data_IF_602310123968
#
_entry.id   IF_602310123968
#
_cell.length_a   1.000
_cell.length_b   1.000
_cell.length_c   1.000
_cell.angle_alpha   90.00
_cell.angle_beta   90.00
_cell.angle_gamma   90.00
#
_symmetry.space_group_name_H-M   'P 1'
#
loop_
_entity.id
_entity.type
_entity.pdbx_description
1 polymer ?
#
# COMPACT_ATOMS: atom_id res chain seq x y z
N UNK A 1 -23.55 -10.63 24.12
CA UNK A 1 -22.99 -10.89 23.02
C UNK A 1 -21.65 -9.99 23.49
N UNK A 2 -20.68 -11.17 23.33
CA UNK A 2 -19.30 -10.47 23.74
C UNK A 2 -18.43 -10.34 22.48
N UNK A 3 -18.57 -8.85 21.76
CA UNK A 3 -17.41 -8.18 20.71
C UNK A 3 -16.13 -8.60 21.23
N UNK A 4 -15.44 -9.07 20.56
CA UNK A 4 -13.74 -9.51 20.91
C UNK A 4 -13.29 -8.91 19.70
N UNK A 5 -12.40 -7.35 19.74
CA UNK A 5 -11.95 -6.26 19.06
C UNK A 5 -10.61 -6.60 19.45
N UNK A 6 -10.24 -7.47 18.35
CA UNK A 6 -8.77 -7.58 17.60
C UNK A 6 -8.18 -5.99 17.38
N UNK A 7 -7.00 -5.46 18.63
CA UNK A 7 -6.37 -4.31 17.90
C UNK A 7 -5.31 -4.62 17.41
N UNK A 8 -4.80 -4.57 16.00
CA UNK A 8 -3.14 -5.00 15.51
C UNK A 8 -2.38 -3.71 16.05
N UNK A 9 -0.90 -4.34 16.00
CA UNK A 9 0.06 -3.05 16.45
C UNK A 9 -0.48 -2.00 15.34
N UNK A 10 0.37 -1.02 14.97
CA UNK A 10 0.44 0.04 14.18
C UNK A 10 1.57 -0.55 13.10
N UNK A 11 1.63 -0.73 11.77
CA UNK A 11 2.33 -0.70 11.20
C UNK A 11 2.85 0.29 10.56
N UNK A 12 4.67 0.20 10.63
CA UNK A 12 5.32 1.82 10.23
C UNK A 12 6.48 1.06 8.85
N UNK A 13 6.19 1.56 7.92
CA UNK A 13 7.11 1.96 7.01
C UNK A 13 7.96 3.00 6.64
N UNK A 14 9.24 3.02 6.96
CA UNK A 14 10.25 4.23 6.04
C UNK A 14 10.63 4.13 4.97
N UNK A 15 10.77 4.76 4.16
CA UNK A 15 10.83 4.81 3.39
C UNK A 15 12.09 5.92 3.09
N UNK A 16 13.71 5.10 2.59
CA UNK A 16 15.06 6.24 2.83
C UNK A 16 15.18 6.10 1.23
N UNK A 17 15.14 7.66 0.91
CA UNK A 17 15.80 7.81 -0.17
C UNK A 17 17.31 8.16 -0.60
N UNK A 18 17.92 7.92 -1.50
CA UNK A 18 19.70 8.00 -2.09
C UNK A 18 19.68 9.67 -1.19
N UNK A 19 18.80 10.62 -1.10
CA UNK A 19 19.47 11.93 -1.21
C UNK A 19 19.08 12.23 0.30
N UNK A 20 19.43 11.31 1.34
CA UNK A 20 18.87 10.78 2.66
C UNK A 20 17.52 11.92 3.32
N UNK A 21 16.29 11.87 2.27
CA UNK A 21 15.27 11.89 2.86
C UNK A 21 14.27 10.92 3.38
N UNK A 22 13.65 10.65 4.26
CA UNK A 22 13.05 9.97 4.78
C UNK A 22 11.32 9.91 4.52
N UNK A 23 10.42 9.29 4.33
CA UNK A 23 9.02 9.42 4.01
C UNK A 23 8.79 7.94 5.24
N UNK A 24 7.74 8.33 6.26
CA UNK A 24 7.43 7.82 7.47
C UNK A 24 5.73 7.29 6.78
N UNK A 25 5.49 6.33 6.45
CA UNK A 25 4.25 5.70 6.38
C UNK A 25 3.42 4.97 7.66
N UNK A 26 3.07 5.41 8.41
CA UNK A 26 1.88 4.91 9.38
C UNK A 26 0.04 4.13 8.42
N UNK A 27 0.17 2.73 8.61
CA UNK A 27 -0.78 1.76 8.03
C UNK A 27 -1.58 1.86 9.76
N UNK A 28 -2.16 3.26 9.92
CA UNK A 28 -3.72 2.77 11.02
C UNK A 28 -5.07 2.85 9.93
N UNK A 29 -5.89 2.05 11.28
CA UNK A 29 -7.29 2.47 10.88
C UNK A 29 -7.91 3.56 10.02
N UNK A 30 -7.30 4.74 10.30
CA UNK A 30 -7.36 6.24 9.95
C UNK A 30 -6.91 6.32 8.67
N UNK A 31 -5.69 5.85 7.80
CA UNK A 31 -5.16 5.76 6.72
C UNK A 31 -6.34 4.80 5.57
N UNK A 32 -6.03 3.98 6.33
CA UNK A 32 -7.16 2.67 5.96
C UNK A 32 -8.46 3.18 5.42
N UNK A 33 -9.25 3.75 6.03
CA UNK A 33 -10.73 4.26 5.76
C UNK A 33 -10.86 5.59 4.94
N UNK A 34 -9.65 5.91 4.37
CA UNK A 34 -9.27 7.08 3.82
C UNK A 34 -8.79 6.55 2.36
N UNK A 35 -8.83 5.38 2.43
CA UNK A 35 -8.72 4.74 0.69
C UNK A 35 -10.14 4.08 0.43
N UNK A 36 -10.32 4.65 -0.35
CA UNK A 36 -11.93 4.67 -0.90
C UNK A 36 -11.16 3.15 -2.15
N UNK A 37 -11.69 1.98 -1.49
CA UNK A 37 -11.90 0.55 -2.10
C UNK A 37 -12.85 0.70 -3.02
N UNK A 38 -12.21 1.08 -4.20
CA UNK A 38 -12.84 0.96 -5.54
C UNK A 38 -11.55 0.43 -6.44
N UNK A 39 -11.14 -0.89 -5.95
CA UNK A 39 -10.38 -1.92 -6.26
C UNK A 39 -10.43 -2.35 -8.14
N UNK A 40 -11.53 -2.12 -8.32
CA UNK A 40 -11.47 -2.71 -9.97
C UNK A 40 -11.54 -2.13 -10.96
N UNK A 41 -11.02 -0.52 -11.06
CA UNK A 41 -10.76 -0.12 -11.87
C UNK A 41 -9.17 1.08 -11.89
N UNK A 42 -8.06 0.86 -10.77
CA UNK A 42 -6.93 1.36 -10.73
C UNK A 42 -5.78 0.60 -10.58
N UNK A 43 -5.11 0.94 -11.38
CA UNK A 43 -3.79 0.24 -11.45
C UNK A 43 -2.94 0.13 -10.24
N UNK A 44 -2.41 -0.80 -10.00
CA UNK A 44 -0.54 -1.25 -8.84
C UNK A 44 -0.25 -0.10 -8.15
N UNK A 45 0.33 1.00 -9.30
CA UNK A 45 1.22 1.86 -9.22
C UNK A 45 -0.17 2.94 -8.70
N UNK A 46 -1.29 3.33 -9.37
CA UNK A 46 -2.02 4.50 -8.81
C UNK A 46 -2.75 3.90 -7.52
N UNK A 47 -2.78 2.18 -6.89
CA UNK A 47 -3.54 2.02 -5.89
C UNK A 47 -2.35 2.55 -4.42
N UNK A 48 -0.77 2.38 -4.72
CA UNK A 48 -0.09 2.51 -4.41
C UNK A 48 -0.02 3.74 -3.85
N UNK A 49 0.20 4.64 -4.80
CA UNK A 49 -0.08 6.09 -4.96
C UNK A 49 -1.24 6.39 -3.80
N UNK A 50 -2.29 6.25 -3.37
CA UNK A 50 -3.07 6.32 -2.76
C UNK A 50 -2.81 5.87 -1.45
N UNK A 51 -2.34 4.48 -1.62
CA UNK A 51 -1.64 4.48 0.18
C UNK A 51 -1.11 4.98 0.47
N UNK A 52 0.36 5.34 -0.13
CA UNK A 52 1.32 6.59 0.12
C UNK A 52 0.76 7.76 0.92
N UNK A 53 0.21 8.38 -0.04
CA UNK A 53 -0.84 9.44 0.13
C UNK A 53 -1.69 9.67 1.83
N UNK A 54 -2.48 8.58 1.56
CA UNK A 54 -3.26 8.49 2.88
C UNK A 54 -2.09 8.06 3.76
N UNK A 55 -1.28 7.29 4.24
CA UNK A 55 -0.56 6.71 5.05
C UNK A 55 0.79 7.94 5.50
N UNK A 56 1.20 8.66 4.38
CA UNK A 56 1.81 9.95 4.83
C UNK A 56 1.71 10.91 6.05
N UNK A 57 2.61 10.31 7.31
CA UNK A 57 2.14 11.20 7.84
C UNK A 57 2.17 12.89 7.92
N UNK A 58 2.97 13.42 7.15
CA UNK A 58 2.95 15.13 6.60
C UNK A 58 2.19 15.05 5.55
N UNK A 59 0.89 14.36 5.43
CA UNK A 59 -0.12 14.53 4.50
C UNK A 59 0.59 15.19 3.11
N UNK A 60 1.14 13.86 2.05
CA UNK A 60 1.72 14.41 0.87
C UNK A 60 0.11 14.37 0.11
N UNK A 61 1.14 15.21 -0.84
CA UNK A 61 -0.63 15.13 -2.06
C UNK A 61 -0.24 14.06 -3.00
N UNK A 62 -1.19 14.05 -3.66
CA UNK A 62 -1.54 12.79 -4.64
C UNK A 62 -0.33 12.86 -5.41
N UNK A 63 -0.51 14.19 -5.77
CA UNK A 63 0.51 14.37 -6.99
C UNK A 63 2.25 13.84 -6.47
N UNK A 64 2.72 14.26 -5.73
CA UNK A 64 3.77 14.14 -5.06
C UNK A 64 3.64 12.54 -4.67
N UNK A 65 2.83 12.03 -4.40
CA UNK A 65 2.66 10.81 -3.87
C UNK A 65 3.13 9.53 -5.25
N UNK A 66 2.42 10.42 -6.27
CA UNK A 66 2.79 9.42 -7.71
C UNK A 66 3.83 9.82 -8.40
N UNK A 67 4.52 10.80 -7.99
CA UNK A 67 6.25 11.02 -8.59
C UNK A 67 7.04 10.19 -7.56
N UNK A 68 6.59 10.13 -6.71
CA UNK A 68 7.12 9.38 -5.37
C UNK A 68 7.21 7.52 -6.05
N UNK A 69 5.94 6.75 -6.58
CA UNK A 69 5.70 5.70 -6.75
C UNK A 69 6.17 5.95 -8.42
N UNK A 70 6.63 6.70 -9.12
CA UNK A 70 7.12 6.21 -10.53
C UNK A 70 8.66 6.23 -10.10
N UNK A 71 9.42 6.40 -9.11
CA UNK A 71 10.91 6.35 -8.92
C UNK A 71 10.37 4.81 -8.25
N UNK A 72 10.03 4.24 -7.01
CA UNK A 72 9.96 2.92 -6.50
C UNK A 72 10.32 2.26 -7.68
N UNK A 73 11.39 1.56 -7.01
CA UNK A 73 11.41 -0.36 -7.38
C UNK A 73 9.88 -1.17 -7.38
N UNK A 74 9.43 -2.26 -8.60
CA UNK A 74 8.26 -2.71 -8.54
C UNK A 74 8.68 -3.41 -6.89
N UNK A 75 9.47 -3.96 -6.65
CA UNK A 75 9.73 -4.73 -5.21
C UNK A 75 9.27 -3.97 -4.08
N UNK A 76 9.25 -2.76 -4.15
CA UNK A 76 9.21 -1.81 -3.09
C UNK A 76 7.52 -1.45 -2.73
N UNK A 77 7.16 -1.41 -4.46
CA UNK A 77 5.71 -0.90 -4.65
C UNK A 77 5.38 -2.33 -3.87
N UNK A 78 5.44 -3.57 -4.20
CA UNK A 78 4.48 -4.71 -3.89
C UNK A 78 4.84 -4.94 -2.10
N UNK A 79 6.03 -4.96 -1.61
CA UNK A 79 6.25 -4.38 -0.31
C UNK A 79 5.14 -3.62 0.61
N UNK A 80 5.13 -2.52 0.47
CA UNK A 80 4.20 -1.07 0.11
C UNK A 80 2.58 -1.78 0.82
N UNK A 81 2.18 -2.39 -0.61
CA UNK A 81 0.74 -3.05 -0.94
C UNK A 81 0.69 -4.15 0.59
N UNK A 82 1.44 -5.19 -0.05
CA UNK A 82 1.42 -6.32 1.08
C UNK A 82 1.43 -5.85 3.08
N UNK A 83 2.55 -4.66 3.09
CA UNK A 83 2.02 -4.81 4.23
C UNK A 83 0.68 -3.65 4.69
N UNK A 84 0.35 -2.73 3.74
CA UNK A 84 -1.19 -2.35 3.54
C UNK A 84 -1.85 -3.64 3.94
N UNK A 85 -1.88 -4.39 3.00
CA UNK A 85 -2.92 -5.33 3.39
C UNK A 85 -3.05 -6.13 4.63
N UNK A 86 -1.90 -6.55 4.97
CA UNK A 86 -1.42 -7.27 6.28
C UNK A 86 -2.01 -6.11 7.53
N UNK A 87 -2.12 -4.61 7.37
CA UNK A 87 -2.54 -3.99 8.59
C UNK A 87 -3.83 -3.94 8.07
N UNK A 88 -4.69 -4.06 7.23
CA UNK A 88 -6.15 -3.66 7.03
C UNK A 88 -6.59 -5.50 7.26
N UNK A 89 -6.05 -6.75 7.21
CA UNK A 89 -6.23 -7.76 7.73
C UNK A 89 -7.54 -8.40 6.86
N UNK A 90 -6.60 -7.45 5.48
CA UNK A 90 -6.94 -8.46 4.60
C UNK A 90 -6.29 -10.21 4.53
N UNK A 91 -5.26 -10.13 4.89
CA UNK A 91 -4.64 -11.28 4.72
C UNK A 91 -5.33 -12.41 5.94
N UNK A 92 -5.85 -13.35 5.96
CA UNK A 92 -7.34 -14.11 6.49
C UNK A 92 -8.43 -14.04 5.40
N UNK A 93 -8.45 -13.64 4.42
CA UNK A 93 -9.52 -13.58 3.57
C UNK A 93 -9.06 -13.83 2.24
N UNK A 94 -9.25 -15.37 1.87
CA UNK A 94 -8.15 -16.05 1.12
C UNK A 94 -8.58 -15.66 -0.53
N UNK A 95 -10.06 -14.87 -0.87
CA UNK A 95 -10.27 -14.32 -2.00
C UNK A 95 -10.12 -13.47 -2.32
N UNK A 96 -9.77 -12.13 -1.98
CA UNK A 96 -8.86 -10.51 -1.86
C UNK A 96 -7.44 -10.58 -1.90
N UNK A 97 -6.82 -12.12 -1.45
CA UNK A 97 -5.34 -12.38 -0.94
C UNK A 97 -5.53 -13.25 -2.42
N UNK A 98 -6.13 -13.70 -3.06
CA UNK A 98 -5.52 -14.46 -4.56
C UNK A 98 -5.76 -13.24 -5.42
N UNK A 99 -6.75 -12.29 -5.58
CA UNK A 99 -6.93 -11.35 -5.84
C UNK A 99 -5.56 -10.16 -5.93
N UNK A 100 -5.24 -9.86 -5.25
CA UNK A 100 -3.36 -9.17 -4.74
C UNK A 100 -2.92 -10.01 -5.34
N UNK A 101 -2.72 -11.22 -5.33
CA UNK A 101 -1.41 -11.97 -5.60
C UNK A 101 -1.58 -12.28 -7.24
N UNK A 102 -2.66 -12.16 -7.72
CA UNK A 102 -2.53 -12.14 -9.33
C UNK A 102 -2.20 -10.87 -9.70
N UNK A 103 -2.74 -9.88 -9.19
CA UNK A 103 -2.69 -8.41 -9.66
C UNK A 103 -1.46 -8.15 -9.61
N UNK A 104 -0.73 -8.04 -8.61
CA UNK A 104 0.84 -8.32 -8.39
C UNK A 104 2.13 -9.20 -8.93
N UNK A 105 1.47 -10.35 -9.72
CA UNK A 105 1.97 -11.18 -10.52
C UNK A 105 1.98 -10.70 -11.66
N UNK A 106 0.84 -10.54 -12.32
CA UNK A 106 0.82 -9.37 -13.45
C UNK A 106 1.44 -8.43 -13.97
N UNK A 107 1.88 -7.27 -12.60
CA UNK A 107 2.36 -6.17 -12.94
C UNK A 107 3.89 -6.31 -12.86
N UNK A 108 4.35 -7.73 -12.24
CA UNK A 108 5.67 -8.29 -12.10
C UNK A 108 5.84 -8.95 -13.39
N UNK A 109 5.55 -9.68 -14.13
CA UNK A 109 5.47 -9.84 -15.09
C UNK A 109 5.21 -9.07 -16.48
N UNK A 110 4.85 -8.05 -16.28
CA UNK A 110 4.68 -6.83 -17.46
C UNK A 110 5.68 -5.64 -17.37
N UNK A 111 6.49 -5.92 -15.91
CA UNK A 111 7.64 -5.36 -15.91
C UNK A 111 8.97 -6.11 -16.23
N UNK A 112 9.05 -7.28 -15.95
CA UNK A 112 10.09 -8.31 -16.44
C UNK A 112 10.27 -8.55 -18.19
N UNK A 113 9.11 -8.45 -18.96
CA UNK A 113 8.77 -9.12 -20.24
C UNK A 113 9.19 -7.08 -21.30
N UNK A 114 9.57 -6.47 -20.40
CA UNK A 114 10.11 -5.28 -21.10
C UNK A 114 11.79 -5.11 -20.98
#
# INVERSE_FOLDING_TARGET
MKKNIFCKPLNEIVLEFESGEKITLLFDIVASMEINYNHNNLSIPELCTQIICAGSHGKLTEEKARDLVCQLQPLVIVEILTEFYESMGVIGNEALEEQIKKATAQFLNKIMSR
#
